data_IF_443553075192
#
_entry.id   IF_443553075192
#
_cell.length_a   1.000
_cell.length_b   1.000
_cell.length_c   1.000
_cell.angle_alpha   90.00
_cell.angle_beta   90.00
_cell.angle_gamma   90.00
#
_symmetry.space_group_name_H-M   'P 1'
#
loop_
_entity.id
_entity.type
_entity.pdbx_description
1 polymer ?
#
# COMPACT_ATOMS: atom_id res chain seq x y z
N UNK A 1 -2.51 3.33 2.05
CA UNK A 1 -2.63 3.26 1.29
C UNK A 1 -1.73 3.85 0.09
N UNK A 2 -1.59 3.06 -1.33
CA UNK A 2 -0.55 3.62 -1.83
C UNK A 2 -1.10 3.84 -3.52
N UNK A 3 -0.68 5.06 -3.75
CA UNK A 3 -1.25 5.13 -5.10
C UNK A 3 -0.95 6.49 -5.83
N UNK A 4 -0.91 5.90 -7.42
CA UNK A 4 -0.63 6.87 -8.41
C UNK A 4 -1.01 8.60 -8.13
N UNK A 5 -1.02 9.29 -8.38
CA UNK A 5 -1.25 11.08 -8.26
C UNK A 5 -2.42 11.52 -9.39
N UNK A 6 -2.24 9.96 -10.45
CA UNK A 6 -3.84 10.14 -11.49
C UNK A 6 -4.93 10.07 -10.99
N UNK A 7 -5.25 8.97 -9.47
CA UNK A 7 -6.21 8.48 -8.87
C UNK A 7 -6.91 10.08 -8.11
N UNK A 8 -6.16 10.83 -7.61
CA UNK A 8 -6.90 12.06 -6.82
C UNK A 8 -7.85 13.03 -7.98
N UNK A 9 -7.46 12.41 -9.31
CA UNK A 9 -8.70 13.38 -10.36
C UNK A 9 -9.59 12.55 -10.33
N UNK A 10 -10.19 11.54 -10.02
CA UNK A 10 -10.88 10.10 -10.43
C UNK A 10 -12.06 10.14 -9.55
N UNK A 11 -11.61 10.64 -8.00
CA UNK A 11 -12.05 10.49 -7.06
C UNK A 11 -12.94 11.78 -6.56
N UNK A 12 -13.96 11.63 -5.85
CA UNK A 12 -15.06 12.73 -5.39
C UNK A 12 -14.34 13.02 -3.86
N UNK A 13 -14.54 14.54 -4.26
CA UNK A 13 -13.64 15.25 -2.61
C UNK A 13 -14.72 14.59 -1.53
N UNK A 14 -14.34 14.22 -0.53
CA UNK A 14 -15.55 13.70 0.74
C UNK A 14 -16.26 12.81 0.59
N UNK A 15 -16.47 11.94 -0.81
CA UNK A 15 -16.53 10.26 -0.83
C UNK A 15 -16.29 9.51 0.01
N UNK A 16 -16.55 8.94 0.82
CA UNK A 16 -16.43 7.44 0.94
C UNK A 16 -16.99 6.58 0.38
N UNK A 17 -15.36 5.75 0.00
CA UNK A 17 -15.23 4.53 -1.12
C UNK A 17 -14.66 3.41 -0.75
N UNK A 18 -14.43 3.34 1.16
CA UNK A 18 -14.10 2.11 1.50
C UNK A 18 -15.04 1.81 2.67
N UNK A 19 -16.16 1.94 3.40
CA UNK A 19 -17.55 1.95 4.00
C UNK A 19 -17.08 0.42 5.04
N UNK A 20 -16.87 1.00 5.86
CA UNK A 20 -16.94 -0.17 7.15
C UNK A 20 -17.95 -1.54 6.71
N UNK A 21 -17.29 -2.37 6.42
CA UNK A 21 -18.38 -3.92 6.31
C UNK A 21 -18.97 -3.68 4.72
N UNK A 22 -18.82 -2.86 3.95
CA UNK A 22 -19.32 -3.03 2.65
C UNK A 22 -17.81 -3.51 2.19
N UNK A 23 -18.41 -3.76 0.50
CA UNK A 23 -17.50 -4.09 -0.52
C UNK A 23 -17.03 -2.43 -1.08
N UNK A 24 -15.73 -2.51 -1.71
CA UNK A 24 -15.42 -1.05 -2.31
C UNK A 24 -16.57 -0.80 -3.40
N UNK A 25 -16.64 0.37 -3.90
CA UNK A 25 -17.32 1.17 -4.75
C UNK A 25 -16.72 1.57 -5.46
N UNK A 26 -17.08 1.39 -7.11
CA UNK A 26 -16.61 1.97 -8.02
C UNK A 26 -16.28 3.69 -8.10
N UNK A 27 -15.12 4.48 -8.44
CA UNK A 27 -13.98 3.94 -9.14
C UNK A 27 -13.17 3.27 -8.25
N UNK A 28 -13.00 3.19 -6.99
CA UNK A 28 -11.99 2.99 -6.28
C UNK A 28 -11.58 1.16 -6.52
N UNK A 29 -12.61 0.34 -6.70
CA UNK A 29 -12.48 -0.92 -6.72
C UNK A 29 -11.97 -1.13 -8.15
N UNK A 30 -12.22 -0.62 -9.20
CA UNK A 30 -11.90 -0.88 -10.26
C UNK A 30 -10.34 -0.20 -10.35
N UNK A 31 -9.84 0.79 -9.78
CA UNK A 31 -8.44 1.29 -9.55
C UNK A 31 -7.65 0.33 -8.88
N UNK A 32 -8.33 -0.15 -7.76
CA UNK A 32 -7.47 -1.12 -6.96
C UNK A 32 -7.14 -2.90 -7.98
N UNK A 33 -8.68 -3.32 -8.78
CA UNK A 33 -8.62 -4.78 -8.63
C UNK A 33 -8.39 -4.75 -10.61
N UNK A 34 -8.53 -3.86 -11.58
CA UNK A 34 -8.17 -3.65 -12.65
C UNK A 34 -7.16 -2.79 -13.07
N UNK A 35 -6.85 -1.05 -12.44
CA UNK A 35 -6.16 -1.15 -13.12
C UNK A 35 -4.65 -0.76 -12.14
N UNK A 36 -4.66 -1.68 -11.02
CA UNK A 36 -3.65 -1.28 -9.84
C UNK A 36 -3.16 -0.11 -9.53
N UNK A 37 -3.67 1.26 -9.78
CA UNK A 37 -3.50 2.21 -9.88
C UNK A 37 -3.67 2.69 -7.97
N UNK A 38 -4.42 1.74 -7.45
CA UNK A 38 -4.49 1.95 -6.06
C UNK A 38 -3.98 0.48 -5.03
N UNK A 39 -3.27 0.34 -4.08
CA UNK A 39 -2.99 -0.21 -3.11
C UNK A 39 -3.37 -0.38 -1.93
N UNK A 40 -4.66 -1.20 -1.15
CA UNK A 40 -4.57 -0.81 -0.09
C UNK A 40 -4.16 -1.93 1.12
N UNK A 41 -3.14 -1.72 1.25
CA UNK A 41 -2.08 -2.15 2.01
C UNK A 41 -2.29 -2.30 3.58
N UNK A 42 -2.68 -3.40 4.31
CA UNK A 42 -2.78 -3.89 5.45
C UNK A 42 -2.16 -3.55 6.30
N UNK A 43 -1.80 -2.63 7.61
CA UNK A 43 -0.52 -2.95 8.92
C UNK A 43 -0.83 -3.99 9.58
N UNK A 44 -2.15 -4.69 9.77
CA UNK A 44 -2.41 -6.11 10.81
C UNK A 44 -2.36 -5.60 12.20
N UNK A 45 -2.83 -4.10 12.95
CA UNK A 45 -2.53 -4.07 13.94
C UNK A 45 -2.90 -2.73 13.81
N UNK A 46 -3.92 -1.70 14.71
CA UNK A 46 -3.59 -0.37 14.94
C UNK A 46 -2.63 0.06 16.21
N UNK A 47 -2.61 -1.45 16.87
CA UNK A 47 -1.46 -0.65 18.48
C UNK A 47 -0.14 -0.67 18.06
N UNK A 48 0.84 -0.75 16.71
CA UNK A 48 1.75 -0.56 16.38
C UNK A 48 2.26 0.25 16.11
N UNK A 49 3.28 0.65 16.24
CA UNK A 49 3.94 1.69 15.46
C UNK A 49 4.64 1.31 14.53
N UNK A 50 3.78 1.88 13.16
CA UNK A 50 4.43 1.76 11.64
C UNK A 50 5.54 2.35 11.14
N UNK A 51 6.61 2.03 10.28
CA UNK A 51 7.74 2.98 9.69
C UNK A 51 7.73 2.31 8.54
N UNK A 52 7.50 2.89 6.94
CA UNK A 52 7.65 2.83 5.81
C UNK A 52 8.94 2.99 5.62
N UNK A 53 9.64 2.21 4.89
CA UNK A 53 10.97 2.31 3.78
C UNK A 53 10.52 1.98 2.44
N UNK A 54 11.32 2.61 1.79
CA UNK A 54 10.57 2.72 0.30
C UNK A 54 12.07 2.45 -0.23
N UNK A 55 12.32 1.56 -0.99
CA UNK A 55 13.70 1.41 -2.24
C UNK A 55 12.97 1.02 -3.18
N UNK A 56 13.77 1.56 -4.63
CA UNK A 56 13.54 1.26 -5.73
C UNK A 56 14.68 0.64 -6.49
N UNK A 57 14.79 -0.29 -5.97
CA UNK A 57 16.34 -0.81 -6.27
C UNK A 57 15.95 -2.77 -6.19
N UNK A 58 16.27 -3.22 -7.27
CA UNK A 58 15.92 -4.79 -6.90
C UNK A 58 16.63 -5.71 -6.18
N UNK A 59 17.74 -5.32 -5.44
CA UNK A 59 18.35 -6.08 -4.24
C UNK A 59 17.25 -5.71 -2.80
N UNK A 60 16.74 -6.91 -2.78
CA UNK A 60 15.77 -7.24 -1.33
C UNK A 60 17.04 -6.83 -0.69
N UNK A 61 17.10 -5.70 0.09
CA UNK A 61 18.50 -5.80 1.52
C UNK A 61 18.61 -7.35 2.05
N UNK A 62 19.52 -6.96 2.99
CA UNK A 62 19.41 -8.12 3.37
C UNK A 62 19.39 -7.72 4.93
N UNK A 63 17.86 -8.27 5.30
CA UNK A 63 16.90 -7.42 6.19
C UNK A 63 17.08 -8.47 7.35
N UNK A 64 17.43 -8.03 8.37
CA UNK A 64 17.42 -9.04 9.78
C UNK A 64 16.49 -8.15 10.86
N UNK A 65 15.50 -8.49 11.25
CA UNK A 65 15.70 -9.95 11.43
C UNK A 65 14.59 -10.51 10.40
N UNK A 66 14.59 -11.72 10.31
CA UNK A 66 13.61 -11.89 8.97
C UNK A 66 12.11 -11.36 9.23
N UNK A 67 11.45 -11.24 7.96
CA UNK A 67 9.94 -10.65 7.85
C UNK A 67 9.01 -12.21 8.76
N UNK A 68 8.60 -10.91 9.43
CA UNK A 68 7.11 -12.03 9.82
C UNK A 68 6.00 -12.14 9.16
N UNK A 69 5.86 -11.44 8.28
CA UNK A 69 5.36 -11.39 6.94
C UNK A 69 5.97 -10.72 5.67
N UNK A 70 5.02 -11.27 4.52
CA UNK A 70 5.78 -10.49 3.11
C UNK A 70 3.91 -10.73 2.14
N UNK A 71 4.31 -10.11 1.18
CA UNK A 71 3.35 -9.88 -0.12
C UNK A 71 3.62 -9.36 -1.43
N UNK A 72 3.31 -9.97 -2.08
CA UNK A 72 4.08 -9.23 -3.63
C UNK A 72 2.41 -8.82 -4.47
N UNK A 73 2.52 -8.05 -5.28
CA UNK A 73 1.86 -6.75 -5.73
C UNK A 73 1.88 -6.11 -7.30
N UNK A 74 1.01 -5.65 -7.35
CA UNK A 74 1.62 -4.65 -8.93
C UNK A 74 1.06 -3.56 -8.28
N UNK A 75 1.60 -2.30 -8.82
CA UNK A 75 1.51 -0.94 -8.71
C UNK A 75 1.72 -0.17 -10.04
N UNK A 76 0.49 0.52 -10.93
CA UNK A 76 0.70 1.01 -11.86
C UNK A 76 0.64 2.67 -11.65
N UNK A 77 2.41 3.38 -11.66
CA UNK A 77 2.49 4.74 -11.60
C UNK A 77 2.66 5.60 -12.39
N UNK A 78 1.94 7.02 -12.22
CA UNK A 78 1.98 8.06 -13.52
C UNK A 78 1.69 9.13 -12.75
N UNK A 79 2.70 9.97 -13.30
CA UNK A 79 2.42 11.20 -12.65
C UNK A 79 3.95 11.89 -12.00
N UNK A 80 4.98 10.57 -12.25
CA UNK A 80 6.72 11.35 -11.36
C UNK A 80 6.39 11.04 -10.07
N UNK A 81 5.48 10.09 -9.41
CA UNK A 81 5.31 10.30 -7.74
C UNK A 81 4.45 8.91 -7.56
N UNK A 82 4.79 8.32 -6.42
CA UNK A 82 4.22 7.24 -5.64
C UNK A 82 3.17 8.65 -4.55
N UNK A 83 2.26 8.04 -4.09
CA UNK A 83 1.35 8.98 -3.04
C UNK A 83 1.24 7.93 -1.96
N UNK A 84 1.52 7.90 -0.99
CA UNK A 84 1.38 7.32 0.53
C UNK A 84 0.36 7.90 1.39
N UNK A 85 -0.76 7.54 1.98
CA UNK A 85 -1.31 7.97 2.69
C UNK A 85 -1.61 6.69 4.15
N UNK A 86 -2.25 7.01 5.45
CA UNK A 86 -2.80 6.35 5.96
C UNK A 86 -4.01 5.94 5.80
N UNK A 87 -4.33 4.70 5.85
CA UNK A 87 -5.63 4.02 5.90
C UNK A 87 -6.43 4.44 6.88
N UNK A 88 -6.15 4.46 7.98
CA UNK A 88 -7.24 4.88 9.71
C UNK A 88 -8.20 6.19 9.09
N UNK A 89 -6.88 7.31 8.29
CA UNK A 89 -7.63 8.72 8.18
C UNK A 89 -8.54 9.11 6.65
N UNK A 90 -9.05 7.78 6.50
CA UNK A 90 -10.09 7.19 4.74
C UNK A 90 -11.02 6.65 4.94
N UNK A 91 -12.35 7.41 5.61
CA UNK A 91 -13.62 6.82 4.99
C UNK A 91 -13.94 7.91 4.52
N UNK A 92 -12.96 8.77 4.02
CA UNK A 92 -13.56 10.17 3.10
C UNK A 92 -12.22 10.70 2.39
N UNK A 93 -12.00 10.15 1.10
CA UNK A 93 -11.09 11.15 0.06
C UNK A 93 -10.99 12.53 0.19
N UNK A 94 -10.01 13.04 0.92
CA UNK A 94 -9.30 14.83 0.55
C UNK A 94 -8.34 14.87 -0.22
N UNK A 95 -8.01 15.40 -1.09
CA UNK A 95 -7.40 15.41 -1.96
C UNK A 95 -5.74 16.84 -1.50
N UNK A 96 -6.35 17.68 -0.43
CA UNK A 96 -5.59 18.17 0.86
C UNK A 96 -4.68 17.44 2.01
N UNK A 97 -5.29 16.06 1.53
CA UNK A 97 -5.16 15.38 2.82
C UNK A 97 -4.13 15.70 3.79
N UNK A 98 -4.11 16.06 4.74
CA UNK A 98 -3.32 16.14 5.93
C UNK A 98 -2.49 14.76 6.04
N UNK A 99 -1.41 14.41 6.06
CA UNK A 99 -0.45 13.53 5.99
C UNK A 99 -0.08 12.79 4.95
N UNK A 100 -0.58 13.02 3.64
CA UNK A 100 0.18 12.01 2.28
C UNK A 100 1.61 12.19 2.28
N UNK A 101 2.20 11.83 2.28
CA UNK A 101 3.89 11.59 1.60
C UNK A 101 3.83 11.16 0.08
N UNK A 102 4.43 12.22 -0.57
CA UNK A 102 5.11 11.64 -2.02
C UNK A 102 6.15 11.63 -2.13
N UNK A 103 6.45 10.69 -3.26
CA UNK A 103 7.90 9.80 -3.45
C UNK A 103 7.89 9.89 -4.54
N UNK A 104 9.30 10.84 -4.91
CA UNK A 104 9.57 10.77 -6.48
C UNK A 104 9.71 9.21 -7.35
N UNK A 105 9.10 9.49 -7.96
CA UNK A 105 9.61 7.68 -9.05
C UNK A 105 9.42 8.03 -10.40
N UNK A 106 9.57 7.26 -11.15
CA UNK A 106 9.73 7.32 -12.81
C UNK A 106 8.40 6.91 -12.73
N UNK A 107 7.53 7.21 -14.08
CA UNK A 107 6.16 6.49 -14.37
C UNK A 107 6.48 4.87 -14.90
N UNK A 108 5.74 4.23 -14.29
CA UNK A 108 5.85 2.10 -15.02
C UNK A 108 5.00 1.58 -13.96
N UNK A 109 4.94 0.18 -14.57
CA UNK A 109 4.33 -0.70 -13.72
C UNK A 109 5.09 -1.08 -12.79
N UNK A 110 5.09 -1.34 -11.58
CA UNK A 110 6.23 -1.84 -10.57
C UNK A 110 5.05 -3.40 -10.04
N UNK A 111 6.44 -4.29 -10.05
CA UNK A 111 6.19 -5.45 -8.64
C UNK A 111 7.15 -4.98 -7.82
N UNK A 112 6.26 -5.06 -6.68
CA UNK A 112 6.40 -4.32 -5.26
C UNK A 112 6.23 -5.34 -4.41
N UNK A 113 7.71 -5.90 -3.64
CA UNK A 113 7.70 -7.07 -2.73
C UNK A 113 7.26 -5.88 -1.37
N UNK A 114 6.26 -6.19 -0.41
CA UNK A 114 6.33 -5.47 0.93
C UNK A 114 6.43 -6.39 1.88
N UNK A 115 7.16 -6.47 2.76
CA UNK A 115 8.20 -7.24 3.84
C UNK A 115 7.87 -6.43 5.36
N UNK A 116 6.94 -7.09 6.42
CA UNK A 116 6.67 -6.66 7.54
C UNK A 116 7.81 -7.40 8.73
N UNK A 117 8.73 -6.33 8.85
CA UNK A 117 10.20 -6.35 10.21
C UNK A 117 9.45 -6.27 11.12
N UNK A 118 9.32 -7.35 12.90
CA UNK A 118 9.51 -6.18 13.86
C UNK A 118 10.59 -5.95 14.29
N UNK A 119 10.39 -4.63 14.63
CA UNK A 119 11.90 -3.96 14.85
C UNK A 119 11.79 -4.06 16.84
N UNK A 120 10.54 -4.13 17.40
CA UNK A 120 10.26 -4.08 18.95
C UNK A 120 8.94 -4.98 19.30
N UNK A 121 8.27 -4.80 20.55
CA UNK A 121 7.01 -5.39 20.44
C UNK A 121 6.23 -4.45 20.56
N UNK A 122 6.09 -3.22 20.19
CA UNK A 122 5.18 -2.02 20.04
C UNK A 122 5.46 -0.98 18.42
N UNK A 123 6.66 -1.94 17.55
CA UNK A 123 7.47 -1.51 16.48
C UNK A 123 7.03 -2.50 15.21
N UNK A 124 6.66 -2.26 14.03
CA UNK A 124 6.61 -3.11 12.96
C UNK A 124 7.57 -1.84 11.97
N UNK A 125 8.52 -2.48 11.07
CA UNK A 125 8.54 -1.55 9.56
C UNK A 125 7.83 -2.27 8.55
N UNK A 126 7.96 -1.47 7.79
CA UNK A 126 7.24 -2.27 6.04
C UNK A 126 7.95 -1.87 5.50
N UNK A 127 8.92 -3.18 4.87
CA UNK A 127 10.15 -2.41 3.55
C UNK A 127 9.21 -2.81 2.11
N UNK A 128 8.79 -1.75 1.51
CA UNK A 128 8.28 -1.67 0.04
C UNK A 128 9.80 -1.68 -0.75
N UNK A 129 9.97 -2.62 -1.41
CA UNK A 129 11.05 -2.96 -2.53
C UNK A 129 10.27 -3.07 -3.85
N UNK A 130 10.23 -1.73 -4.86
CA UNK A 130 10.07 -1.61 -5.97
C UNK A 130 10.85 -1.78 -7.24
N UNK A 131 10.02 -2.65 -8.44
CA UNK A 131 11.02 -3.39 -9.19
C UNK A 131 10.29 -2.69 -10.45
N UNK A 132 10.81 -2.08 -11.42
CA UNK A 132 10.19 -1.92 -13.05
C UNK A 132 9.57 -3.16 -13.51
N UNK A 133 8.51 -3.72 -13.82
CA UNK A 133 7.96 -5.08 -14.40
C UNK A 133 7.57 -4.62 -15.74
N UNK A 134 7.56 -5.54 -16.60
CA UNK A 134 6.86 -5.37 -17.32
C UNK A 134 5.60 -6.05 -17.66
N UNK A 135 5.26 -6.96 -17.23
CA UNK A 135 3.90 -7.65 -16.62
C UNK A 135 3.35 -7.36 -15.86
N UNK A 136 1.78 -7.60 -15.98
CA UNK A 136 1.23 -7.14 -14.73
C UNK A 136 1.14 -8.47 -13.83
N UNK A 137 1.22 -8.26 -12.39
CA UNK A 137 1.17 -9.39 -11.38
C UNK A 137 -0.40 -9.65 -11.04
N UNK A 138 -0.28 -11.10 -11.19
CA UNK A 138 -1.67 -11.40 -11.16
C UNK A 138 -2.60 -11.35 -9.63
N UNK A 139 -3.44 -11.01 -9.86
CA UNK A 139 -3.93 -10.28 -8.71
C UNK A 139 -5.16 -8.98 -8.65
N UNK A 140 -5.38 -8.67 -7.55
CA UNK A 140 -6.41 -6.77 -7.52
C UNK A 140 -4.84 -6.57 -6.22
N UNK A 141 -4.62 -4.54 -6.49
CA UNK A 141 -4.01 -3.75 -5.11
C UNK A 141 -4.63 -4.11 -4.20
N UNK A 142 -4.97 -5.25 -3.32
CA UNK A 142 -5.70 -5.80 -2.10
C UNK A 142 -4.24 -6.69 -1.74
N UNK A 143 -3.36 -6.80 -1.31
CA UNK A 143 -2.30 -7.60 -0.53
C UNK A 143 -2.99 -6.90 1.00
N UNK A 144 -3.87 -8.09 1.10
CA UNK A 144 -4.56 -8.11 2.80
C UNK A 144 -3.49 -8.71 3.39
N UNK A 145 -2.92 -8.26 4.33
CA UNK A 145 -2.46 -8.94 5.47
C UNK A 145 -3.38 -9.23 6.73
N UNK A 146 -3.98 -10.09 6.74
CA UNK A 146 -4.66 -10.62 8.15
C UNK A 146 -3.73 -10.99 8.79
N UNK A 147 -3.20 -10.20 10.34
CA UNK A 147 -2.77 -10.91 11.30
C UNK A 147 -3.66 -11.83 11.97
N UNK A 148 -4.41 -13.21 11.93
CA UNK A 148 -4.91 -13.33 13.08
C UNK A 148 -4.60 -13.57 14.58
N UNK A 149 -4.96 -12.49 15.50
CA UNK A 149 -4.87 -12.06 16.19
C UNK A 149 -5.12 -13.34 17.03
N UNK A 150 -4.15 -14.48 17.98
CA UNK A 150 -4.75 -15.67 18.00
C UNK A 150 -4.21 -16.97 17.33
N UNK A 151 -2.91 -17.40 18.14
CA UNK A 151 -2.37 -18.33 18.39
C UNK A 151 -0.60 -17.99 18.76
N UNK A 152 -0.53 -17.82 19.96
CA UNK A 152 0.44 -17.63 20.78
C UNK A 152 0.63 -19.72 21.34
N UNK A 153 1.82 -20.08 20.43
CA UNK A 153 2.23 -21.24 21.18
C UNK A 153 1.68 -21.79 22.54
#
# INVERSE_FOLDING_TARGET
MLYSPAVERMLEEGRDYMPPGASLESPVRDLVEEEQRVVLLGTGSPQLHYTLHIHFDATVPNIRPRPSASVRFGISIAGGELCVRDGYDLMAWHADGKGVRRVPVTDGYYAVDALWIPTSHERMTIYLVLQVERERIAGGGWPYLGYRVGETV
#
